data_IF_799254713670
#
_entry.id   IF_799254713670
#
_cell.length_a   1.000
_cell.length_b   1.000
_cell.length_c   1.000
_cell.angle_alpha   90.00
_cell.angle_beta   90.00
_cell.angle_gamma   90.00
#
_symmetry.space_group_name_H-M   'P 1'
#
loop_
_entity.id
_entity.type
_entity.pdbx_description
1 polymer ?
#
# COMPACT_ATOMS: atom_id res chain seq x y z
N UNK A 1 19.07 -13.42 18.30
CA UNK A 1 18.69 -12.35 18.58
C UNK A 1 18.02 -11.04 17.57
N UNK A 2 16.86 -11.48 16.91
CA UNK A 2 16.48 -9.82 16.11
C UNK A 2 16.87 -8.93 17.00
N UNK A 3 17.65 -7.87 16.31
CA UNK A 3 17.82 -6.38 16.95
C UNK A 3 16.41 -5.55 16.56
N UNK A 4 15.11 -5.69 16.82
CA UNK A 4 14.27 -4.64 16.84
C UNK A 4 15.04 -3.26 17.30
N UNK A 5 15.60 -2.54 16.15
CA UNK A 5 15.93 -0.68 16.46
C UNK A 5 14.92 -0.38 16.54
N UNK A 6 14.02 0.12 17.08
CA UNK A 6 12.64 1.30 17.23
C UNK A 6 13.00 2.76 17.92
N UNK A 7 12.82 3.42 17.05
CA UNK A 7 13.02 5.09 17.51
C UNK A 7 11.60 5.46 18.24
N UNK A 8 11.98 5.56 19.06
CA UNK A 8 10.41 6.20 20.27
C UNK A 8 9.74 5.42 21.22
N UNK A 9 8.96 6.29 21.83
CA UNK A 9 7.81 5.05 23.05
C UNK A 9 6.59 4.98 22.28
N UNK A 10 6.31 5.54 21.34
CA UNK A 10 4.97 5.15 20.44
C UNK A 10 4.48 3.08 20.64
N UNK A 11 2.96 3.41 20.91
CA UNK A 11 2.49 1.98 20.96
C UNK A 11 1.99 2.05 19.52
N UNK A 12 2.25 2.77 18.45
CA UNK A 12 1.90 2.38 16.99
C UNK A 12 3.17 2.62 16.12
N UNK A 13 3.43 1.40 15.64
CA UNK A 13 4.11 1.34 14.44
C UNK A 13 3.46 1.43 13.17
N UNK A 14 4.27 2.25 12.40
CA UNK A 14 4.53 2.45 10.84
C UNK A 14 5.45 1.82 9.96
N UNK A 15 4.75 0.69 9.69
CA UNK A 15 5.62 -0.68 8.42
C UNK A 15 5.19 -0.25 7.35
N UNK A 16 6.31 0.27 6.58
CA UNK A 16 6.21 0.34 5.12
C UNK A 16 6.17 -0.90 4.35
N UNK A 17 7.26 -2.00 5.24
CA UNK A 17 7.76 -3.35 4.46
C UNK A 17 8.77 -3.03 3.57
N UNK A 18 9.76 -4.08 3.42
CA UNK A 18 10.86 -4.33 2.71
C UNK A 18 10.74 -3.65 1.51
N UNK A 19 9.62 -4.17 0.97
CA UNK A 19 9.62 -3.48 -0.64
C UNK A 19 9.04 -1.99 -0.83
N UNK A 20 8.41 -1.51 0.14
CA UNK A 20 8.04 -0.16 -0.48
C UNK A 20 9.60 0.54 0.12
N UNK A 21 9.70 0.32 1.14
CA UNK A 21 11.76 0.66 1.38
C UNK A 21 12.65 0.56 0.35
N UNK A 22 12.58 -0.54 -0.16
CA UNK A 22 13.69 -0.75 -1.21
C UNK A 22 13.40 0.00 -2.49
N UNK A 23 12.16 0.19 -3.29
CA UNK A 23 11.34 0.63 -4.26
C UNK A 23 10.88 1.38 -4.57
N UNK A 24 10.16 2.01 -3.54
CA UNK A 24 9.14 3.35 -2.86
C UNK A 24 9.30 3.82 -2.36
N UNK A 25 10.67 4.71 -2.18
CA UNK A 25 10.87 4.87 -0.86
C UNK A 25 10.49 6.49 -0.57
N UNK A 26 10.58 7.19 -1.70
CA UNK A 26 9.87 8.30 -1.98
C UNK A 26 8.56 8.25 -1.68
N UNK A 27 7.77 7.48 -1.71
CA UNK A 27 6.20 6.61 -1.29
C UNK A 27 6.23 6.91 0.30
N UNK A 28 6.78 5.94 0.90
CA UNK A 28 7.48 5.77 2.36
C UNK A 28 7.25 7.24 2.93
N UNK A 29 8.40 7.95 2.60
CA UNK A 29 8.10 9.66 2.80
C UNK A 29 7.62 10.23 2.83
N UNK A 30 6.40 10.19 1.96
CA UNK A 30 5.08 11.20 1.60
C UNK A 30 3.95 10.58 2.64
N UNK A 31 3.79 9.09 3.10
CA UNK A 31 3.16 8.98 3.85
C UNK A 31 3.48 9.00 5.31
N UNK A 32 4.93 9.16 5.84
CA UNK A 32 5.57 9.29 6.99
C UNK A 32 5.00 11.16 6.87
N UNK A 33 4.98 11.89 5.95
CA UNK A 33 4.77 13.35 6.10
C UNK A 33 3.28 13.78 6.48
N UNK A 34 2.46 12.93 5.85
CA UNK A 34 1.29 12.87 5.76
C UNK A 34 0.66 12.90 7.24
N UNK A 35 1.20 11.27 8.10
CA UNK A 35 0.86 10.91 9.16
C UNK A 35 1.30 11.92 10.19
N UNK A 36 2.07 12.31 9.93
CA UNK A 36 2.83 13.71 11.11
C UNK A 36 1.74 15.03 10.53
N UNK A 37 1.78 15.29 9.23
CA UNK A 37 0.13 16.48 8.83
C UNK A 37 -0.84 16.32 9.78
N UNK A 38 -1.76 14.96 10.00
CA UNK A 38 -2.43 14.46 10.65
C UNK A 38 -2.65 14.14 12.49
N UNK A 39 -1.78 14.59 12.53
CA UNK A 39 -1.08 14.68 14.09
C UNK A 39 -1.03 12.95 14.33
N UNK A 40 -0.80 12.06 13.58
CA UNK A 40 -0.47 10.71 13.69
C UNK A 40 0.71 10.53 14.64
N UNK A 41 0.53 10.05 16.01
CA UNK A 41 2.09 9.60 16.66
C UNK A 41 2.31 8.01 16.46
N UNK A 42 4.13 7.87 15.72
CA UNK A 42 3.69 6.40 15.48
C UNK A 42 6.15 6.50 15.57
N UNK A 43 5.84 5.48 15.61
CA UNK A 43 7.56 5.02 15.70
C UNK A 43 7.74 4.82 14.31
N UNK A 44 8.62 5.01 13.69
CA UNK A 44 9.43 3.57 12.86
C UNK A 44 10.70 2.33 13.19
N UNK A 45 10.63 1.38 12.25
CA UNK A 45 11.63 0.55 12.26
C UNK A 45 13.12 1.25 11.92
N UNK A 46 14.48 0.66 12.47
CA UNK A 46 15.56 1.22 11.95
C UNK A 46 15.73 -0.07 11.21
N UNK A 47 15.58 -1.09 11.74
CA UNK A 47 15.81 -2.63 10.78
C UNK A 47 14.73 -3.20 9.80
N UNK A 48 14.81 -3.52 8.73
CA UNK A 48 14.09 -4.37 7.87
C UNK A 48 13.09 -5.46 8.19
N UNK A 49 12.06 -5.19 9.10
CA UNK A 49 11.63 -6.24 9.37
C UNK A 49 10.87 -6.72 8.47
N UNK A 50 10.84 -8.06 7.98
CA UNK A 50 9.63 -9.08 6.76
C UNK A 50 8.50 -9.39 7.53
N UNK A 51 7.21 -9.28 7.21
CA UNK A 51 6.26 -9.53 7.55
C UNK A 51 5.86 -11.18 7.00
N UNK A 52 6.75 -11.67 6.39
CA UNK A 52 6.79 -12.65 5.97
C UNK A 52 6.05 -13.36 4.48
N UNK A 53 5.35 -12.43 3.79
CA UNK A 53 3.84 -12.05 3.15
C UNK A 53 4.29 -13.05 1.73
N UNK A 54 6.04 -13.22 1.22
CA UNK A 54 6.53 -13.54 0.28
C UNK A 54 7.05 -15.13 0.53
N UNK A 55 7.01 -15.32 1.90
CA UNK A 55 7.12 -16.79 2.51
C UNK A 55 5.64 -17.63 2.64
N UNK A 56 4.58 -16.75 2.83
CA UNK A 56 3.52 -16.91 1.78
C UNK A 56 2.70 -17.85 1.35
N UNK A 57 3.27 -16.53 0.01
CA UNK A 57 3.15 -16.70 -1.71
C UNK A 57 4.21 -17.82 -1.83
N UNK A 58 5.33 -17.94 -1.53
CA UNK A 58 5.80 -19.54 -1.96
C UNK A 58 5.65 -20.93 -1.40
N UNK A 59 4.40 -20.52 -0.28
CA UNK A 59 4.02 -21.60 0.15
C UNK A 59 4.97 -22.40 1.65
N UNK A 60 6.08 -21.59 2.40
CA UNK A 60 7.30 -21.75 3.37
C UNK A 60 6.09 -21.72 4.27
N UNK A 61 5.65 -22.35 4.48
CA UNK A 61 4.82 -22.44 5.95
C UNK A 61 5.66 -22.06 7.58
N UNK A 62 6.82 -23.28 7.98
CA UNK A 62 7.38 -23.18 8.68
C UNK A 62 8.19 -21.99 8.93
N UNK A 63 8.63 -21.09 7.64
CA UNK A 63 9.04 -20.27 7.84
C UNK A 63 8.60 -18.90 8.56
N UNK A 64 7.77 -18.95 7.67
CA UNK A 64 6.17 -18.39 8.22
C UNK A 64 5.82 -18.21 9.48
N UNK A 65 5.51 -19.10 10.24
CA UNK A 65 5.04 -19.09 11.46
C UNK A 65 6.58 -18.80 12.32
N UNK A 66 7.57 -18.91 11.90
CA UNK A 66 8.75 -18.57 12.79
C UNK A 66 8.98 -16.87 12.75
N UNK A 67 8.99 -16.59 11.29
CA UNK A 67 8.76 -15.70 11.46
C UNK A 67 7.48 -14.23 11.83
N UNK A 68 6.23 -15.12 11.46
CA UNK A 68 5.05 -14.53 12.94
C UNK A 68 5.74 -14.33 14.24
N UNK A 69 5.81 -15.55 14.93
CA UNK A 69 6.17 -15.73 16.33
C UNK A 69 7.81 -14.64 16.97
N UNK A 70 8.79 -14.52 16.17
CA UNK A 70 9.73 -13.67 16.26
C UNK A 70 9.41 -12.08 16.10
N UNK A 71 8.14 -11.37 15.23
CA UNK A 71 7.73 -10.53 15.47
C UNK A 71 6.73 -10.02 15.81
N UNK A 72 5.93 -11.40 16.60
CA UNK A 72 5.48 -10.85 17.57
C UNK A 72 6.08 -10.75 19.01
N UNK A 73 7.04 -11.20 19.23
CA UNK A 73 8.10 -11.17 20.92
C UNK A 73 8.58 -9.92 20.58
N UNK A 74 8.72 -9.56 19.22
CA UNK A 74 9.65 -8.09 19.06
C UNK A 74 8.67 -6.89 19.42
N UNK A 75 7.76 -7.07 18.57
CA UNK A 75 6.08 -5.54 18.82
C UNK A 75 6.10 -6.00 19.84
N UNK A 76 5.81 -6.99 20.82
CA UNK A 76 5.43 -7.61 22.89
C UNK A 76 6.28 -6.43 23.11
N UNK A 77 7.58 -6.82 22.98
CA UNK A 77 9.03 -5.82 23.77
C UNK A 77 9.13 -4.33 23.42
N UNK A 78 8.18 -4.37 22.32
CA UNK A 78 8.29 -2.70 22.46
C UNK A 78 6.81 -2.27 22.58
N UNK A 79 5.88 -2.84 23.15
CA UNK A 79 5.05 -2.48 23.96
C UNK A 79 4.26 -2.20 22.29
N UNK A 80 4.08 -2.53 21.40
CA UNK A 80 3.49 -2.15 20.24
C UNK A 80 1.82 -2.46 19.88
N UNK A 81 0.60 -1.94 20.09
CA UNK A 81 -0.99 -1.83 19.92
C UNK A 81 -1.04 -1.82 18.54
N UNK A 82 -0.70 -1.20 17.94
CA UNK A 82 -1.10 -0.68 16.24
C UNK A 82 0.03 -0.59 15.47
N UNK A 83 -0.20 -1.37 14.83
CA UNK A 83 0.92 -1.33 13.02
C UNK A 83 0.19 -0.73 12.28
N UNK A 84 0.56 0.44 11.12
CA UNK A 84 -0.02 0.87 10.31
C UNK A 84 1.07 0.49 8.97
N UNK A 85 0.21 -0.04 7.77
CA UNK A 85 0.89 0.03 6.54
C UNK A 85 0.47 0.24 5.69
N UNK A 86 1.12 0.51 4.82
CA UNK A 86 1.09 0.69 2.94
C UNK A 86 1.41 -0.07 1.95
N UNK A 87 1.36 -1.24 2.29
CA UNK A 87 1.58 -2.46 1.03
C UNK A 87 0.77 -3.32 1.63
N UNK A 88 0.12 -3.95 0.59
CA UNK A 88 -1.41 -5.06 0.75
C UNK A 88 -0.64 -6.13 1.16
N UNK A 89 0.37 -6.74 0.23
CA UNK A 89 0.78 -7.93 0.76
C UNK A 89 1.61 -8.24 2.28
N UNK A 90 2.08 -6.78 3.48
CA UNK A 90 2.12 -6.63 4.16
C UNK A 90 0.68 -6.94 5.00
N UNK A 91 -0.11 -6.05 4.51
CA UNK A 91 -1.59 -5.84 5.37
C UNK A 91 -2.29 -7.21 5.39
N UNK A 92 -2.26 -8.05 4.19
CA UNK A 92 -2.60 -9.65 4.36
C UNK A 92 -2.14 -10.42 5.27
N UNK A 93 -0.60 -10.46 4.97
CA UNK A 93 0.37 -11.14 6.04
C UNK A 93 0.60 -10.74 7.29
N UNK A 94 0.18 -9.83 7.95
CA UNK A 94 0.31 -9.88 9.35
C UNK A 94 -1.00 -9.52 10.07
N UNK A 95 -2.16 -9.40 9.10
CA UNK A 95 -4.02 -9.96 9.37
C UNK A 95 -3.60 -11.50 10.21
N UNK A 96 -3.16 -12.37 9.36
CA UNK A 96 -2.70 -13.66 9.32
C UNK A 96 -2.72 -14.17 10.20
N UNK A 97 -1.55 -13.54 10.88
CA UNK A 97 -1.30 -13.44 12.30
C UNK A 97 -1.85 -14.29 13.30
N UNK A 98 -3.06 -13.83 13.14
CA UNK A 98 -3.85 -14.12 14.31
C UNK A 98 -4.03 -15.84 14.20
N UNK A 99 -4.23 -16.29 13.12
CA UNK A 99 -4.09 -17.62 12.57
C UNK A 99 -2.47 -18.83 13.00
N UNK A 100 -1.62 -17.83 12.78
CA UNK A 100 -0.31 -18.69 13.57
C UNK A 100 0.28 -18.30 14.76
N UNK A 101 -0.56 -17.31 15.49
CA UNK A 101 0.57 -16.66 16.75
C UNK A 101 -0.99 -16.75 17.69
N UNK A 102 -1.17 -17.86 19.00
CA UNK A 102 -2.14 -17.57 19.35
C UNK A 102 -2.48 -16.65 19.88
N UNK A 103 -1.37 -15.69 20.58
CA UNK A 103 -1.40 -14.51 21.71
C UNK A 103 -1.30 -13.08 20.81
N UNK A 104 -1.52 -13.45 19.51
CA UNK A 104 -1.05 -12.12 18.68
C UNK A 104 -2.76 -11.49 18.83
N UNK A 105 -2.05 -10.18 19.62
CA UNK A 105 -3.70 -8.93 19.26
C UNK A 105 -2.95 -7.88 19.26
N UNK A 106 -2.26 -7.34 18.24
CA UNK A 106 -2.18 -6.21 17.66
C UNK A 106 -3.24 -5.66 16.53
N UNK A 107 -3.65 -4.46 16.75
CA UNK A 107 -4.14 -4.27 15.36
C UNK A 107 -3.25 -3.74 13.96
N UNK A 108 -3.98 -4.15 12.83
CA UNK A 108 -2.96 -3.86 11.86
C UNK A 108 -4.25 -3.40 11.00
N UNK A 109 -3.64 -2.15 10.56
CA UNK A 109 -4.51 -0.83 9.63
C UNK A 109 -3.30 -0.86 8.81
N UNK A 110 -4.45 -0.54 7.57
CA UNK A 110 -3.84 0.26 6.09
C UNK A 110 -3.72 1.79 6.16
N UNK A 111 -2.43 2.09 5.93
CA UNK A 111 -2.47 3.51 6.30
C UNK A 111 -3.27 4.41 5.99
N UNK A 112 -4.27 4.21 4.37
CA UNK A 112 -5.40 4.66 3.94
C UNK A 112 -6.77 4.90 4.87
N UNK A 113 -6.78 3.63 5.83
CA UNK A 113 -7.82 3.61 6.56
C UNK A 113 -7.71 4.83 8.11
N UNK A 114 -6.35 4.81 7.57
CA UNK A 114 -5.71 5.58 9.37
C UNK A 114 -6.07 7.34 8.82
N UNK A 115 -6.04 7.66 7.37
CA UNK A 115 -5.78 8.67 7.03
C UNK A 115 -7.26 8.99 6.79
N UNK A 116 -8.05 8.65 6.16
CA UNK A 116 -9.48 8.38 6.13
C UNK A 116 -10.44 8.95 7.93
N UNK A 117 -9.97 8.05 8.39
CA UNK A 117 -10.54 8.25 10.17
C UNK A 117 -10.11 9.85 10.28
N UNK A 118 -8.90 10.28 10.04
CA UNK A 118 -8.16 11.07 10.73
C UNK A 118 -8.35 12.88 10.05
N UNK A 119 -8.84 12.36 8.98
CA UNK A 119 -9.54 13.02 7.91
C UNK A 119 -11.36 13.62 8.11
N UNK A 120 -12.12 12.74 8.12
CA UNK A 120 -13.19 12.63 8.88
C UNK A 120 -13.29 13.13 10.34
N UNK A 121 -12.50 13.28 11.25
CA UNK A 121 -12.12 14.12 12.25
C UNK A 121 -11.99 15.70 11.67
N UNK A 122 -11.06 15.96 11.26
CA UNK A 122 -10.56 17.35 10.95
C UNK A 122 -11.02 17.57 9.36
N UNK A 123 -12.20 17.37 8.40
CA UNK A 123 -12.34 18.25 7.21
C UNK A 123 -12.10 19.05 6.73
N UNK A 124 -11.36 20.05 7.21
CA UNK A 124 -11.39 21.45 7.40
C UNK A 124 -9.63 21.48 7.09
N UNK A 125 -8.65 20.01 7.21
CA UNK A 125 -7.51 20.51 6.79
C UNK A 125 -7.79 20.36 5.24
N UNK A 126 -8.39 19.39 4.59
CA UNK A 126 -8.82 18.88 3.25
C UNK A 126 -9.00 20.15 2.19
N UNK A 127 -7.98 20.40 1.08
CA UNK A 127 -7.98 20.95 -0.17
C UNK A 127 -8.74 20.48 -1.14
N UNK A 128 -10.14 20.47 -0.76
CA UNK A 128 -10.70 19.75 -1.84
C UNK A 128 -10.65 20.53 -3.62
N UNK A 129 -10.54 19.71 -4.76
CA UNK A 129 -10.64 20.28 -6.02
C UNK A 129 -11.96 20.69 -6.20
N UNK A 130 -12.20 21.63 -6.42
CA UNK A 130 -13.93 22.28 -6.79
C UNK A 130 -14.15 21.70 -8.62
N UNK A 131 -13.65 21.30 -9.45
CA UNK A 131 -13.26 20.72 -10.31
C UNK A 131 -13.71 19.43 -10.66
N UNK A 132 -13.85 18.68 -9.39
CA UNK A 132 -14.23 17.31 -9.65
C UNK A 132 -13.42 16.40 -10.52
N UNK A 133 -12.35 16.25 -10.67
CA UNK A 133 -11.79 15.42 -11.67
C UNK A 133 -11.71 14.14 -12.00
N UNK A 134 -11.71 13.58 -12.94
CA UNK A 134 -11.85 11.91 -12.77
C UNK A 134 -10.50 11.30 -12.98
N UNK A 135 -10.90 10.34 -12.03
CA UNK A 135 -9.53 9.36 -11.98
C UNK A 135 -9.80 8.08 -12.02
N UNK A 136 -9.41 6.75 -12.43
CA UNK A 136 -9.60 5.23 -12.55
C UNK A 136 -8.44 5.00 -11.37
N UNK A 137 -9.93 3.97 -10.35
CA UNK A 137 -8.80 3.60 -9.17
C UNK A 137 -8.62 2.31 -9.80
N UNK A 138 -7.04 1.74 -9.30
CA UNK A 138 -6.59 0.23 -9.71
C UNK A 138 -6.72 -0.28 -8.37
N UNK A 139 -7.85 -1.34 -8.05
CA UNK A 139 -7.41 -2.37 -6.84
C UNK A 139 -6.00 -3.47 -6.89
N UNK A 140 -5.26 -3.31 -6.07
CA UNK A 140 -4.57 -4.44 -6.12
C UNK A 140 -5.08 -5.63 -5.45
N UNK A 141 -4.72 -6.65 -6.13
CA UNK A 141 -5.56 -7.67 -5.65
C UNK A 141 -5.43 -8.63 -3.98
N UNK A 142 -4.12 -7.90 -3.64
CA UNK A 142 -4.46 -8.30 -2.03
C UNK A 142 -5.14 -7.51 -1.34
N UNK A 143 -5.45 -5.75 -1.36
CA UNK A 143 -6.33 -5.64 -0.54
C UNK A 143 -7.68 -5.90 -1.26
N UNK A 144 -8.24 -5.97 -2.79
CA UNK A 144 -9.33 -6.28 -3.35
C UNK A 144 -9.86 -7.68 -2.38
N UNK A 145 -8.76 -8.48 -2.41
CA UNK A 145 -9.31 -9.99 -1.45
C UNK A 145 -8.97 -9.74 -0.09
N UNK A 146 -8.84 -9.14 0.47
CA UNK A 146 -8.73 -8.40 1.85
C UNK A 146 -9.94 -7.15 2.64
N UNK A 147 -11.19 -7.55 1.60
CA UNK A 147 -12.33 -6.42 1.70
C UNK A 147 -11.79 -5.01 2.01
N UNK A 148 -10.52 -4.79 1.30
CA UNK A 148 -10.34 -3.49 1.28
C UNK A 148 -10.27 -2.62 0.18
N UNK A 149 -11.31 -2.28 -0.14
CA UNK A 149 -11.89 -1.84 -1.25
C UNK A 149 -12.50 -0.56 -1.39
N UNK A 150 -12.97 -0.26 -0.11
CA UNK A 150 -14.30 1.39 -0.18
C UNK A 150 -13.41 2.30 -0.10
N UNK A 151 -12.19 1.97 1.10
CA UNK A 151 -11.70 3.20 2.06
C UNK A 151 -11.02 3.61 0.87
N UNK A 152 -9.92 3.69 0.08
CA UNK A 152 -9.24 4.23 -1.07
C UNK A 152 -10.45 5.13 -1.94
N UNK A 153 -11.86 4.34 -2.31
CA UNK A 153 -13.00 5.06 -2.82
C UNK A 153 -13.14 6.42 -1.97
N UNK A 154 -13.52 6.79 -1.10
CA UNK A 154 -14.33 7.17 0.00
C UNK A 154 -13.09 8.45 0.23
N UNK A 155 -11.72 8.12 0.05
CA UNK A 155 -10.18 9.14 0.45
C UNK A 155 -10.64 9.75 -0.68
N UNK A 156 -10.72 9.40 -1.86
CA UNK A 156 -10.19 9.59 -2.79
C UNK A 156 -11.84 10.97 -3.41
N UNK A 157 -12.90 10.69 -2.77
CA UNK A 157 -14.00 11.10 -2.99
C UNK A 157 -14.29 12.43 -2.00
N UNK A 158 -13.38 12.13 -1.28
CA UNK A 158 -13.61 12.83 0.00
C UNK A 158 -12.19 13.85 -0.61
N UNK A 159 -11.42 13.75 -1.12
CA UNK A 159 -10.22 14.65 -1.75
C UNK A 159 -10.74 15.34 -2.99
N UNK A 160 -12.16 14.92 -3.61
CA UNK A 160 -12.29 16.31 -4.17
C UNK A 160 -12.55 15.66 -6.03
N UNK A 161 -12.28 13.87 -6.11
CA UNK A 161 -12.02 13.36 -7.10
C UNK A 161 -13.24 12.78 -7.57
N UNK A 162 -13.58 12.12 -8.93
CA UNK A 162 -14.71 11.39 -9.37
C UNK A 162 -13.85 9.91 -9.74
N UNK A 163 -14.27 8.98 -9.17
CA UNK A 163 -13.32 7.98 -9.18
C UNK A 163 -14.22 7.04 -10.01
N UNK A 164 -13.24 6.66 -11.18
CA UNK A 164 -13.93 5.93 -11.96
C UNK A 164 -13.29 3.86 -12.15
N UNK A 165 -14.22 2.96 -12.37
CA UNK A 165 -13.96 1.47 -12.11
C UNK A 165 -13.30 1.39 -13.62
N UNK A 166 -12.32 0.08 -13.22
CA UNK A 166 -11.80 -0.87 -13.98
C UNK A 166 -12.82 -1.41 -14.50
N UNK A 167 -13.26 -2.40 -15.62
CA UNK A 167 -14.16 -3.31 -15.94
C UNK A 167 -14.19 -4.17 -15.02
N UNK A 168 -12.72 -4.83 -14.34
CA UNK A 168 -12.36 -5.64 -13.28
C UNK A 168 -12.43 -4.77 -12.06
N UNK A 169 -12.65 -5.07 -10.97
CA UNK A 169 -12.32 -3.94 -9.74
C UNK A 169 -12.80 -4.55 -8.17
N UNK A 170 -12.35 -4.19 -7.21
CA UNK A 170 -12.61 -4.89 -5.86
C UNK A 170 -12.14 -6.08 -5.64
N UNK A 171 -12.52 -7.14 -5.55
CA UNK A 171 -12.20 -8.92 -5.28
C UNK A 171 -12.41 -9.30 -6.79
N UNK A 172 -12.82 -9.04 -7.84
CA UNK A 172 -12.48 -9.34 -9.30
C UNK A 172 -11.58 -8.52 -9.81
N UNK A 173 -10.95 -7.63 -8.81
CA UNK A 173 -9.56 -6.92 -9.99
C UNK A 173 -8.51 -7.82 -10.44
N UNK A 174 -8.08 -7.42 -11.66
CA UNK A 174 -7.06 -8.40 -12.24
C UNK A 174 -5.59 -7.67 -11.97
N UNK A 175 -4.93 -9.17 -11.54
CA UNK A 175 -3.66 -8.64 -11.32
C UNK A 175 -2.70 -8.25 -12.53
N UNK A 176 -2.12 -7.09 -11.83
CA UNK A 176 -0.98 -6.57 -12.87
C UNK A 176 0.06 -7.14 -13.09
N UNK A 177 0.22 -8.41 -12.50
CA UNK A 177 1.89 -9.15 -12.52
C UNK A 177 2.31 -9.08 -11.45
N UNK A 178 2.26 -8.14 -10.39
CA UNK A 178 3.37 -8.07 -9.42
C UNK A 178 2.96 -8.88 -8.00
N UNK A 179 2.30 -9.76 -7.98
CA UNK A 179 1.56 -10.63 -6.82
C UNK A 179 2.35 -12.19 -7.39
N UNK A 180 1.79 -12.78 -5.87
CA UNK A 180 2.34 -14.42 -6.24
C UNK A 180 3.72 -14.51 -5.98
N UNK A 181 4.45 -13.62 -5.88
CA UNK A 181 6.03 -13.31 -6.29
C UNK A 181 6.61 -14.12 -7.49
N UNK A 182 6.02 -13.62 -8.52
CA UNK A 182 5.73 -13.65 -10.09
C UNK A 182 6.98 -12.83 -10.66
N UNK A 183 7.39 -11.29 -10.22
CA UNK A 183 8.23 -10.67 -10.67
C UNK A 183 9.68 -11.33 -10.36
N UNK A 184 9.76 -12.26 -9.00
CA UNK A 184 11.26 -12.93 -8.57
C UNK A 184 10.89 -14.19 -9.25
N UNK A 185 9.96 -14.61 -9.45
CA UNK A 185 10.45 -16.47 -10.05
C UNK A 185 10.22 -16.55 -11.52
N UNK A 186 9.08 -15.52 -12.13
CA UNK A 186 8.88 -15.57 -13.33
C UNK A 186 8.77 -14.47 -14.12
N UNK A 187 9.83 -13.35 -14.47
CA UNK A 187 9.54 -11.69 -14.69
C UNK A 187 9.31 -11.89 -15.87
N UNK A 188 9.88 -12.36 -17.08
CA UNK A 188 8.69 -12.74 -18.41
C UNK A 188 7.30 -12.76 -18.69
N UNK A 189 6.35 -13.53 -17.52
CA UNK A 189 5.50 -13.78 -17.18
C UNK A 189 4.74 -12.14 -16.75
N UNK A 190 5.29 -12.25 -15.57
CA UNK A 190 4.75 -10.95 -14.75
C UNK A 190 4.87 -9.27 -16.16
N UNK A 191 5.74 -9.74 -16.58
CA UNK A 191 5.98 -8.10 -17.80
C UNK A 191 4.48 -8.57 -18.71
N UNK A 192 4.34 -10.12 -19.45
CA UNK A 192 3.04 -9.66 -20.08
C UNK A 192 1.69 -10.13 -19.41
N UNK A 193 2.05 -9.99 -18.10
CA UNK A 193 0.79 -9.83 -17.40
C UNK A 193 0.36 -8.52 -17.47
N UNK A 194 1.58 -7.80 -17.45
CA UNK A 194 1.49 -6.24 -17.04
C UNK A 194 1.41 -5.40 -18.73
N UNK A 195 1.75 -5.84 -19.40
CA UNK A 195 1.66 -5.14 -20.95
C UNK A 195 -0.02 -5.77 -21.52
N UNK A 196 -0.29 -6.88 -20.85
CA UNK A 196 -1.97 -6.81 -21.58
C UNK A 196 -2.83 -5.90 -20.54
N UNK A 197 -2.61 -6.00 -19.18
CA UNK A 197 -2.91 -4.70 -18.37
C UNK A 197 -2.88 -3.25 -18.91
N UNK A 198 -2.04 -2.84 -19.61
CA UNK A 198 -1.39 -1.62 -19.77
C UNK A 198 -2.78 -1.21 -21.19
N UNK A 199 -2.85 -2.74 -22.17
CA UNK A 199 -3.36 -2.51 -23.51
C UNK A 199 -5.07 -2.63 -22.67
N UNK A 200 -5.39 -3.21 -21.59
CA UNK A 200 -6.92 -2.82 -20.99
C UNK A 200 -6.94 -1.43 -20.95
N UNK A 201 -6.05 -0.73 -20.14
CA UNK A 201 -5.73 0.44 -19.91
C UNK A 201 -5.77 1.53 -21.01
N UNK A 202 -5.20 1.13 -22.04
CA UNK A 202 -5.10 2.10 -23.39
C UNK A 202 -6.58 2.07 -24.08
N UNK A 203 -7.44 0.42 -24.20
CA UNK A 203 -8.60 0.55 -25.09
C UNK A 203 -9.84 1.16 -23.97
N UNK A 204 -9.31 1.46 -22.93
CA UNK A 204 -10.68 2.49 -21.75
C UNK A 204 -10.23 4.17 -22.00
N UNK A 205 -9.10 4.43 -22.67
CA UNK A 205 -8.58 5.50 -22.65
C UNK A 205 -9.03 6.06 -21.31
N UNK A 206 -7.92 5.79 -20.72
CA UNK A 206 -7.60 5.51 -19.48
C UNK A 206 -6.69 6.87 -19.18
N UNK A 207 -6.63 8.05 -18.65
CA UNK A 207 -5.70 9.44 -18.48
C UNK A 207 -4.96 9.29 -17.32
N UNK A 208 -5.90 9.03 -16.24
CA UNK A 208 -5.37 9.15 -15.00
C UNK A 208 -5.43 7.94 -14.52
N UNK A 209 -4.60 6.84 -13.79
CA UNK A 209 -4.64 5.73 -12.93
C UNK A 209 -4.43 5.97 -11.73
N UNK A 210 -4.32 5.28 -10.92
CA UNK A 210 -4.12 5.61 -9.37
C UNK A 210 -4.30 4.46 -8.32
N UNK A 211 -3.14 3.71 -7.42
CA UNK A 211 -3.65 2.49 -6.65
C UNK A 211 -2.84 2.85 -5.67
N UNK A 212 -3.01 2.66 -4.42
CA UNK A 212 -3.03 2.61 -2.79
C UNK A 212 -1.73 1.27 -2.89
N UNK A 213 -1.49 0.55 -3.76
CA UNK A 213 -0.30 -0.49 -3.40
C UNK A 213 1.04 -0.33 -4.15
N UNK A 214 2.44 -0.13 -3.58
CA UNK A 214 3.60 0.66 -4.13
C UNK A 214 4.11 -0.53 -5.10
N UNK A 215 3.92 -2.11 -4.82
CA UNK A 215 3.98 -3.04 -5.69
C UNK A 215 3.83 -3.04 -6.84
N UNK A 216 1.93 -2.41 -6.62
CA UNK A 216 1.58 -3.11 -8.26
C UNK A 216 1.71 -1.20 -8.84
N UNK A 217 2.27 -0.01 -8.17
CA UNK A 217 2.51 0.96 -8.96
C UNK A 217 4.24 0.66 -9.25
N UNK A 218 5.00 0.63 -8.40
CA UNK A 218 6.30 0.68 -8.79
C UNK A 218 6.67 -0.68 -9.99
N UNK A 219 5.58 -1.99 -10.25
CA UNK A 219 5.54 -3.07 -11.42
C UNK A 219 4.91 -2.21 -12.79
N UNK A 220 3.98 -1.59 -12.51
CA UNK A 220 3.33 -0.81 -13.52
C UNK A 220 4.02 0.51 -14.59
N UNK A 221 5.13 0.96 -13.43
CA UNK A 221 5.68 2.42 -13.65
C UNK A 221 7.01 2.01 -14.34
N UNK A 222 7.91 0.78 -13.96
CA UNK A 222 8.82 -0.13 -14.71
C UNK A 222 8.49 -0.54 -15.97
N UNK A 223 7.08 -0.80 -16.56
CA UNK A 223 6.50 -1.23 -17.54
C UNK A 223 6.22 -0.49 -18.48
N UNK A 224 5.53 0.48 -17.52
CA UNK A 224 5.39 2.30 -18.75
C UNK A 224 6.81 2.79 -19.54
N UNK A 225 7.68 2.80 -18.60
CA UNK A 225 8.95 2.94 -19.35
C UNK A 225 9.46 2.05 -20.07
N UNK A 226 9.00 0.70 -20.08
CA UNK A 226 9.74 -0.31 -21.29
C UNK A 226 9.03 -0.17 -22.11
N UNK A 227 7.72 0.22 -22.24
CA UNK A 227 6.99 0.33 -23.37
C UNK A 227 6.78 1.61 -24.05
N UNK A 228 7.39 3.05 -23.56
CA UNK A 228 7.44 4.06 -23.74
C UNK A 228 6.57 5.21 -23.63
N UNK A 229 5.43 4.88 -22.62
CA UNK A 229 4.57 5.41 -22.36
C UNK A 229 5.12 6.87 -21.03
N UNK A 230 4.63 7.65 -21.41
CA UNK A 230 4.83 9.03 -20.60
C UNK A 230 3.65 9.55 -19.95
N UNK A 231 3.64 10.31 -18.79
CA UNK A 231 2.27 10.14 -18.10
C UNK A 231 1.66 11.29 -19.31
N UNK A 232 1.93 11.92 -20.63
CA UNK A 232 0.91 12.37 -21.23
C UNK A 232 -0.05 11.45 -22.17
N UNK A 233 0.26 10.18 -21.59
CA UNK A 233 -0.96 8.99 -22.09
C UNK A 233 -1.62 8.90 -21.38
N UNK A 234 -0.99 8.33 -20.15
CA UNK A 234 -1.34 7.49 -18.88
C UNK A 234 -0.59 8.05 -17.60
N UNK A 235 -0.91 9.10 -16.68
CA UNK A 235 -0.63 9.74 -15.84
C UNK A 235 -0.43 8.41 -14.88
N UNK A 236 0.20 7.93 -13.89
CA UNK A 236 -0.02 6.47 -12.97
C UNK A 236 0.34 7.11 -11.34
N UNK A 237 -0.02 7.38 -10.75
CA UNK A 237 -0.24 8.37 -9.62
C UNK A 237 -0.21 6.49 -8.37
N UNK A 238 0.52 7.06 -7.22
CA UNK A 238 0.37 6.30 -5.92
C UNK A 238 -0.60 7.46 -5.32
N UNK A 239 -1.51 6.43 -4.48
CA UNK A 239 -2.54 7.85 -3.62
C UNK A 239 -1.91 8.37 -2.56
N UNK A 240 -0.59 8.86 -2.04
CA UNK A 240 0.01 9.33 -1.12
C UNK A 240 0.55 10.46 -1.97
N UNK A 241 0.46 10.99 -3.35
CA UNK A 241 0.77 11.69 -3.87
C UNK A 241 -0.52 12.88 -3.68
N UNK A 242 -1.44 12.33 -4.27
CA UNK A 242 -2.43 12.90 -4.22
C UNK A 242 -2.91 13.37 -3.19
N UNK A 243 -2.20 12.79 -1.66
CA UNK A 243 -3.06 12.83 -0.42
C UNK A 243 -2.14 14.34 0.14
N UNK A 244 -1.22 14.05 -0.36
CA UNK A 244 0.24 15.45 0.09
C UNK A 244 -0.24 16.69 -1.07
N UNK A 245 -0.64 16.72 -2.28
CA UNK A 245 -1.63 17.26 -2.71
C UNK A 245 -2.67 18.45 -1.96
N UNK A 246 -3.72 17.39 -1.86
CA UNK A 246 -4.47 17.69 -0.96
C UNK A 246 -4.42 18.29 0.11
N UNK A 247 -3.33 17.61 1.22
CA UNK A 247 -2.98 18.55 2.37
C UNK A 247 -2.49 19.71 2.19
N UNK A 248 -1.53 19.87 1.03
CA UNK A 248 -0.43 20.97 1.11
C UNK A 248 0.81 20.51 1.80
N UNK A 249 1.25 19.03 1.41
CA UNK A 249 2.70 18.67 1.71
C UNK A 249 3.32 18.46 0.40
N UNK A 250 4.76 18.68 0.93
CA UNK A 250 5.55 18.72 -0.07
C UNK A 250 5.88 16.91 -0.43
N UNK A 251 5.87 16.55 -1.36
CA UNK A 251 5.92 15.40 -2.60
C UNK A 251 7.30 15.29 -1.80
N UNK A 252 8.28 13.84 -1.81
CA UNK A 252 9.73 13.64 -1.90
C UNK A 252 9.77 13.50 -3.36
#
# INVERSE_FOLDING_TARGET
>A
MALFGLFGNSETLYFPGCYSSAFTREKTENYKRILKKLDVEFDTQKDEICCGGFLSEQGYEKQLRKTAKENNLGFRDKKIKKIIVNCGLCYSSLKGYKELVPDWNIEVKHVISEILDKLRENREKVRSFSSNPEIFYYDSCYLGRNDFTEQPRELLKMLGYRVIELPHNKEETLCCGSCGGLMHTNKELAEKIAFNFIKMLKRKNVKRLVTSDPRAYNHLRENFEKIGITDKEIELLEISDIVCDSLGVKRE
#
